data_IF_207438151401
#
_entry.id   IF_207438151401
#
_cell.length_a   1.000
_cell.length_b   1.000
_cell.length_c   1.000
_cell.angle_alpha   90.00
_cell.angle_beta   90.00
_cell.angle_gamma   90.00
#
_symmetry.space_group_name_H-M   'P 1'
#
loop_
_entity.id
_entity.type
_entity.pdbx_description
1 polymer ?
#
# COMPACT_ATOMS: atom_id res chain seq x y z
N UNK A 1 12.63 -14.66 -22.15
CA UNK A 1 11.61 -13.76 -21.41
C UNK A 1 11.29 -14.14 -20.47
N UNK A 2 10.13 -14.97 -19.99
CA UNK A 2 9.35 -15.65 -18.40
C UNK A 2 10.30 -15.69 -17.36
N UNK A 3 10.79 -16.74 -17.71
CA UNK A 3 12.00 -17.14 -16.45
C UNK A 3 12.74 -15.94 -15.71
N UNK A 4 12.78 -15.12 -16.23
CA UNK A 4 13.83 -13.63 -15.87
C UNK A 4 12.75 -13.11 -14.84
N UNK A 5 11.54 -13.04 -15.40
CA UNK A 5 10.53 -12.45 -14.51
C UNK A 5 9.71 -13.70 -13.11
N UNK A 6 9.61 -14.27 -13.73
CA UNK A 6 9.61 -15.29 -12.22
C UNK A 6 10.52 -15.20 -11.34
N UNK A 7 11.79 -15.35 -11.87
CA UNK A 7 13.19 -15.20 -10.53
C UNK A 7 13.02 -13.34 -10.18
N UNK A 8 12.50 -12.59 -10.68
CA UNK A 8 12.07 -11.51 -10.10
C UNK A 8 11.06 -11.42 -9.30
N UNK A 9 9.88 -12.17 -9.53
CA UNK A 9 8.92 -11.86 -8.72
C UNK A 9 9.18 -12.97 -7.35
N UNK A 10 9.76 -13.82 -7.40
CA UNK A 10 10.10 -15.14 -6.48
C UNK A 10 10.73 -14.02 -5.42
N UNK A 11 12.16 -13.22 -5.88
CA UNK A 11 13.11 -12.96 -5.18
C UNK A 11 12.14 -11.72 -4.90
N UNK A 12 11.45 -10.57 -5.00
CA UNK A 12 10.59 -9.38 -4.27
C UNK A 12 10.16 -10.31 -3.56
N UNK A 13 8.87 -11.22 -3.62
CA UNK A 13 8.32 -11.95 -2.39
C UNK A 13 9.54 -12.65 -2.02
N UNK A 14 9.80 -12.86 -2.00
CA UNK A 14 11.39 -13.71 -0.56
C UNK A 14 11.88 -12.52 -0.05
N UNK A 15 12.13 -11.26 -0.15
CA UNK A 15 13.21 -9.93 0.09
C UNK A 15 11.39 -9.28 0.79
N UNK A 16 10.38 -9.49 0.53
CA UNK A 16 9.14 -9.04 1.27
C UNK A 16 8.93 -9.81 2.89
N UNK A 17 9.15 -11.34 2.02
CA UNK A 17 8.94 -12.52 3.27
C UNK A 17 9.85 -12.17 4.47
N UNK A 18 10.91 -11.83 4.13
CA UNK A 18 12.21 -11.73 5.02
C UNK A 18 11.64 -10.58 6.35
N UNK A 19 11.04 -9.90 5.59
CA UNK A 19 10.36 -8.29 6.70
C UNK A 19 9.56 -9.14 7.40
N UNK A 20 8.55 -9.71 6.80
CA UNK A 20 7.22 -10.80 7.49
C UNK A 20 7.80 -11.36 8.67
N UNK A 21 8.93 -12.31 7.86
CA UNK A 21 9.87 -13.45 9.09
C UNK A 21 10.09 -12.62 10.54
N UNK A 22 11.08 -11.11 9.93
CA UNK A 22 11.48 -10.69 11.29
C UNK A 22 10.29 -10.06 12.19
N UNK A 23 9.60 -9.41 12.16
CA UNK A 23 8.23 -9.18 12.29
C UNK A 23 7.68 -10.13 12.85
N UNK A 24 7.03 -11.34 12.73
CA UNK A 24 6.49 -12.12 13.20
C UNK A 24 7.08 -12.94 14.44
N UNK A 25 9.19 -12.77 14.20
CA UNK A 25 9.57 -13.69 15.14
C UNK A 25 9.79 -13.25 16.16
N UNK A 26 9.01 -11.85 16.52
CA UNK A 26 9.06 -11.66 17.91
C UNK A 26 7.92 -11.30 18.72
N UNK A 27 7.16 -12.60 18.04
CA UNK A 27 5.60 -12.85 18.39
C UNK A 27 5.75 -14.30 18.64
N UNK A 28 5.39 -14.69 19.95
CA UNK A 28 5.92 -15.76 20.33
C UNK A 28 5.12 -17.10 20.08
N UNK A 29 3.65 -16.30 20.11
CA UNK A 29 2.55 -17.20 19.67
C UNK A 29 2.10 -17.01 18.33
N UNK A 30 3.21 -16.79 17.15
CA UNK A 30 2.99 -17.05 15.50
C UNK A 30 3.84 -17.80 15.59
N UNK A 31 4.95 -18.58 16.64
CA UNK A 31 4.94 -19.84 16.02
C UNK A 31 6.32 -19.63 14.84
N UNK A 32 6.25 -21.02 13.93
CA UNK A 32 7.09 -20.65 12.64
C UNK A 32 6.71 -19.76 11.48
N UNK A 33 7.46 -19.01 11.06
CA UNK A 33 7.07 -17.81 10.02
C UNK A 33 6.77 -18.63 8.30
N UNK A 34 5.98 -17.97 7.59
CA UNK A 34 6.55 -18.53 6.24
C UNK A 34 7.65 -17.84 5.86
N UNK A 35 8.26 -18.97 4.41
CA UNK A 35 9.60 -18.27 4.28
C UNK A 35 9.80 -18.75 2.65
N UNK A 36 9.62 -17.66 2.00
CA UNK A 36 9.63 -18.07 0.46
C UNK A 36 11.23 -18.77 -0.23
N UNK A 37 11.26 -19.48 -0.79
CA UNK A 37 12.45 -20.34 -1.23
C UNK A 37 13.12 -19.49 -2.51
N UNK A 38 14.46 -19.41 -2.60
CA UNK A 38 14.83 -18.45 -3.66
C UNK A 38 15.07 -19.60 -4.91
N UNK A 39 14.51 -19.13 -6.16
CA UNK A 39 14.64 -19.63 -7.24
C UNK A 39 15.72 -19.14 -8.21
N UNK A 40 16.94 -19.92 -9.08
CA UNK A 40 17.90 -19.19 -9.23
C UNK A 40 17.47 -19.62 -11.08
N UNK A 41 17.94 -18.79 -11.48
CA UNK A 41 18.30 -18.92 -13.06
C UNK A 41 19.66 -19.06 -13.90
N UNK A 42 19.45 -20.53 -14.31
CA UNK A 42 20.43 -21.51 -15.07
C UNK A 42 20.32 -21.64 -16.36
N UNK A 43 21.45 -20.95 -17.07
CA UNK A 43 22.07 -21.06 -18.56
C UNK A 43 22.80 -22.42 -18.72
N UNK A 44 21.90 -23.00 -19.80
CA UNK A 44 22.10 -24.67 -20.43
C UNK A 44 22.58 -24.51 -22.03
N UNK A 45 23.78 -23.74 -21.64
CA UNK A 45 24.35 -23.69 -23.47
C UNK A 45 24.20 -25.53 -24.45
N UNK A 46 24.19 -26.22 -23.58
CA UNK A 46 24.04 -27.87 -24.25
C UNK A 46 22.49 -28.01 -24.45
N UNK A 47 21.86 -26.87 -24.54
CA UNK A 47 20.06 -28.05 -24.43
C UNK A 47 19.31 -26.99 -25.31
N UNK A 48 18.18 -27.42 -26.12
CA UNK A 48 17.67 -27.16 -27.06
C UNK A 48 16.86 -25.48 -26.10
N UNK A 49 16.42 -26.06 -24.92
CA UNK A 49 15.56 -24.94 -23.90
C UNK A 49 17.28 -24.56 -23.24
N UNK A 50 17.66 -22.74 -23.32
CA UNK A 50 18.69 -22.77 -22.43
C UNK A 50 18.86 -21.87 -21.16
N UNK A 51 17.56 -21.70 -21.00
CA UNK A 51 17.50 -20.95 -19.60
C UNK A 51 16.36 -22.27 -18.84
N UNK A 52 16.85 -21.77 -17.50
CA UNK A 52 15.85 -22.73 -16.29
C UNK A 52 15.63 -22.16 -15.58
N UNK A 53 14.54 -22.26 -14.62
CA UNK A 53 14.94 -22.20 -13.22
C UNK A 53 15.20 -23.05 -12.58
N UNK A 54 15.84 -23.07 -11.38
CA UNK A 54 16.37 -24.16 -10.31
C UNK A 54 15.74 -23.54 -8.87
N UNK A 55 15.31 -24.11 -8.24
CA UNK A 55 15.19 -24.42 -7.01
C UNK A 55 15.38 -25.65 -5.79
N UNK A 56 15.36 -25.51 -4.65
CA UNK A 56 15.56 -26.45 -3.53
C UNK A 56 13.84 -27.15 -3.85
N UNK A 57 14.26 -28.56 -3.88
CA UNK A 57 13.38 -29.68 -4.02
C UNK A 57 12.46 -30.10 -2.30
N UNK A 58 11.42 -29.25 -2.33
CA UNK A 58 10.60 -29.38 -1.17
C UNK A 58 9.66 -30.99 -0.84
N UNK A 59 10.36 -31.81 -0.37
CA UNK A 59 9.97 -33.36 0.31
C UNK A 59 8.71 -32.91 1.73
N UNK A 60 7.85 -33.14 1.00
CA UNK A 60 6.34 -33.11 1.90
C UNK A 60 4.74 -33.37 1.05
N UNK A 61 3.88 -32.73 1.50
CA UNK A 61 3.04 -32.41 0.54
C UNK A 61 2.24 -31.25 0.78
N UNK A 62 2.68 -31.33 -0.58
CA UNK A 62 2.49 -30.26 -1.84
C UNK A 62 1.06 -29.93 -1.64
N UNK A 63 0.76 -28.08 -1.39
CA UNK A 63 -0.29 -27.32 -1.31
C UNK A 63 -0.16 -26.04 -2.30
N UNK A 64 -1.72 -25.43 -2.58
CA UNK A 64 -1.77 -24.62 -2.94
C UNK A 64 -3.04 -23.90 -1.83
N UNK A 65 -1.88 -22.87 -1.01
CA UNK A 65 -2.74 -22.00 0.21
C UNK A 65 -3.21 -20.78 -0.41
N UNK A 66 -3.43 -20.61 -1.25
CA UNK A 66 -3.83 -19.81 -2.34
C UNK A 66 -3.61 -19.80 -3.83
N UNK A 67 -4.86 -19.42 -4.29
CA UNK A 67 -4.67 -18.97 -5.87
C UNK A 67 -5.49 -18.16 -6.38
N UNK A 68 -5.44 -17.35 -7.58
CA UNK A 68 -6.53 -16.22 -8.31
C UNK A 68 -6.80 -17.11 -9.22
N UNK A 69 -8.59 -17.05 -9.41
CA UNK A 69 -9.49 -17.81 -10.11
C UNK A 69 -9.68 -17.15 -11.33
N UNK A 70 -10.28 -17.48 -12.51
CA UNK A 70 -10.90 -16.99 -13.57
C UNK A 70 -11.89 -15.27 -13.76
N UNK A 71 -12.49 -15.02 -12.63
CA UNK A 71 -13.17 -14.09 -11.87
C UNK A 71 -12.71 -13.09 -11.28
N UNK A 72 -11.12 -13.62 -10.81
CA UNK A 72 -10.33 -12.28 -9.94
C UNK A 72 -9.90 -11.98 -8.55
N UNK A 73 -10.86 -13.69 -8.06
CA UNK A 73 -10.67 -14.07 -6.46
C UNK A 73 -9.78 -14.52 -6.04
N UNK A 74 -8.86 -14.35 -5.20
CA UNK A 74 -7.88 -15.03 -4.21
C UNK A 74 -9.53 -16.20 -3.82
N UNK A 75 -8.60 -17.73 -3.82
CA UNK A 75 -8.85 -18.59 -2.87
C UNK A 75 -8.63 -18.71 -2.12
N UNK A 76 -8.79 -17.86 -0.91
CA UNK A 76 -8.54 -17.73 -0.09
C UNK A 76 -8.49 -19.10 1.15
N UNK A 77 -7.88 -20.07 1.07
CA UNK A 77 -8.11 -21.10 2.16
C UNK A 77 -7.58 -20.65 3.71
N UNK A 78 -8.46 -20.95 4.32
CA UNK A 78 -8.18 -21.15 5.70
C UNK A 78 -8.37 -22.12 6.71
N UNK A 79 -8.51 -23.38 6.29
CA UNK A 79 -8.93 -24.69 7.26
C UNK A 79 -7.23 -24.86 8.06
N UNK A 80 -6.28 -24.79 7.96
CA UNK A 80 -4.71 -25.11 7.81
C UNK A 80 -4.42 -23.75 8.72
N UNK A 81 -2.93 -23.81 9.43
CA UNK A 81 -2.51 -22.74 10.28
C UNK A 81 -1.44 -22.21 8.78
N UNK A 82 -1.20 -22.81 7.80
CA UNK A 82 -0.34 -22.01 7.09
C UNK A 82 -1.17 -21.40 6.27
N UNK A 83 -2.33 -21.91 5.98
CA UNK A 83 -3.49 -21.06 4.79
C UNK A 83 -3.63 -20.14 5.50
N UNK A 84 -4.10 -19.93 7.15
CA UNK A 84 -4.03 -18.54 7.67
C UNK A 84 -3.15 -17.87 7.55
N UNK A 85 -1.31 -18.51 8.18
CA UNK A 85 -0.60 -17.45 7.51
C UNK A 85 -0.13 -16.78 6.14
N UNK A 86 -0.77 -17.49 5.56
CA UNK A 86 -0.96 -17.17 4.04
C UNK A 86 -1.51 -15.64 3.46
N UNK A 87 -2.96 -16.10 4.37
CA UNK A 87 -3.84 -14.99 4.07
C UNK A 87 -3.62 -13.86 5.04
N UNK A 88 -3.00 -13.59 6.19
CA UNK A 88 -2.32 -12.99 6.57
C UNK A 88 -0.72 -12.32 6.17
N UNK A 89 -0.38 -13.23 5.39
CA UNK A 89 0.77 -12.43 4.63
C UNK A 89 0.75 -11.70 3.59
N UNK A 90 -0.70 -11.85 2.76
CA UNK A 90 -1.24 -11.08 1.94
C UNK A 90 -2.25 -9.77 2.01
N UNK A 91 -2.81 -9.83 3.74
CA UNK A 91 -3.09 -9.01 4.18
C UNK A 91 -1.80 -7.69 4.50
N UNK A 92 -1.20 -8.43 5.10
CA UNK A 92 0.46 -7.29 5.86
C UNK A 92 1.02 -6.53 4.40
N UNK A 93 1.25 -7.29 2.75
CA UNK A 93 1.62 -7.35 1.69
C UNK A 93 0.64 -5.85 1.44
N UNK A 94 -0.29 -6.09 1.37
CA UNK A 94 -1.65 -5.01 1.23
C UNK A 94 -0.94 -4.22 1.93
N UNK A 95 -1.19 -3.93 3.10
CA UNK A 95 -1.03 -2.83 4.31
C UNK A 95 0.74 -2.21 3.90
N UNK A 96 1.50 -3.07 3.54
CA UNK A 96 2.65 -2.42 3.91
C UNK A 96 3.22 -1.84 2.57
N UNK A 97 2.58 -2.34 1.42
CA UNK A 97 2.80 -1.50 0.04
C UNK A 97 1.98 -0.36 -0.01
N UNK A 98 0.71 -0.36 0.82
CA UNK A 98 0.00 0.88 0.29
C UNK A 98 -1.25 0.33 -0.54
N UNK A 99 -1.79 -0.42 -0.79
CA UNK A 99 -2.31 -1.29 -1.70
C UNK A 99 -1.79 -1.17 -2.69
N UNK A 100 -0.82 -1.21 -3.08
CA UNK A 100 0.29 -1.43 -4.46
C UNK A 100 0.39 -2.79 -5.10
N UNK A 101 0.55 -3.59 -4.09
CA UNK A 101 1.27 -5.05 -4.63
C UNK A 101 0.25 -6.11 -4.01
N UNK A 102 0.07 -7.59 -4.46
CA UNK A 102 -0.74 -8.16 -3.64
C UNK A 102 0.03 -9.57 -4.07
N UNK A 103 -0.01 -10.53 -3.28
CA UNK A 103 0.75 -11.85 -3.53
C UNK A 103 -0.90 -12.70 -3.72
N UNK A 104 -1.21 -13.13 -4.88
CA UNK A 104 -2.83 -13.45 -5.79
C UNK A 104 -2.29 -15.24 -5.82
N UNK A 105 -0.81 -15.68 -5.52
CA UNK A 105 -0.61 -17.38 -5.69
C UNK A 105 0.42 -17.78 -4.88
N UNK A 106 0.14 -18.35 -3.40
CA UNK A 106 0.87 -19.00 -2.70
C UNK A 106 1.14 -20.63 -2.72
N UNK A 107 2.07 -21.31 -2.84
CA UNK A 107 2.03 -22.88 -3.03
C UNK A 107 3.27 -23.23 -2.51
N UNK A 108 3.26 -24.36 -2.08
CA UNK A 108 4.76 -25.05 -1.47
C UNK A 108 4.16 -26.51 -0.66
N UNK A 109 5.46 -26.22 0.67
CA UNK A 109 5.05 -27.13 1.59
C UNK A 109 5.30 -26.89 2.86
N UNK A 110 4.44 -26.94 3.81
CA UNK A 110 4.86 -26.23 5.15
C UNK A 110 4.95 -24.71 5.16
N UNK A 111 5.66 -24.67 5.85
CA UNK A 111 5.84 -23.22 5.89
C UNK A 111 7.12 -22.50 4.51
N UNK A 112 7.35 -23.69 3.67
CA UNK A 112 7.89 -23.18 2.97
C UNK A 112 7.75 -22.80 1.37
N UNK A 113 7.27 -21.70 0.94
CA UNK A 113 6.59 -21.13 -0.03
C UNK A 113 7.13 -21.36 -1.20
N UNK A 114 7.57 -21.50 -2.52
CA UNK A 114 7.52 -21.08 -3.83
C UNK A 114 6.35 -20.58 -5.07
N UNK A 115 7.09 -20.56 -5.77
CA UNK A 115 5.36 -20.30 -7.31
C UNK A 115 4.76 -18.88 -6.80
N UNK A 116 5.94 -17.92 -6.23
CA UNK A 116 4.65 -16.80 -5.81
C UNK A 116 4.13 -15.85 -7.05
N UNK A 117 2.67 -16.34 -7.32
CA UNK A 117 2.09 -15.14 -7.81
C UNK A 117 1.83 -13.94 -7.26
N UNK A 118 1.70 -12.94 -8.07
CA UNK A 118 1.07 -11.36 -7.88
C UNK A 118 0.84 -10.43 -8.76
N UNK A 119 0.20 -10.00 -8.27
CA UNK A 119 -0.65 -8.71 -8.92
C UNK A 119 0.00 -7.24 -8.45
N UNK A 120 -0.01 -6.48 -9.78
CA UNK A 120 0.34 -5.10 -9.32
C UNK A 120 -1.11 -3.90 -9.39
N UNK A 121 -1.13 -2.76 -8.84
CA UNK A 121 -2.22 -1.93 -9.00
C UNK A 121 -1.83 -0.66 -9.76
N UNK A 122 -0.49 -0.73 -10.06
CA UNK A 122 -0.20 0.05 -11.71
C UNK A 122 0.84 -0.51 -12.44
N UNK A 123 1.35 -0.62 -13.85
CA UNK A 123 2.09 -1.16 -14.59
C UNK A 123 3.60 -0.85 -14.42
N UNK A 124 4.92 -1.78 -14.21
CA UNK A 124 5.89 -1.05 -14.24
C UNK A 124 6.17 -1.27 -12.89
N UNK A 125 5.28 -1.37 -11.37
CA UNK A 125 5.68 -1.15 -10.14
C UNK A 125 6.77 -2.12 -9.90
N UNK A 126 7.69 -1.45 -9.33
CA UNK A 126 9.28 -1.62 -8.93
C UNK A 126 10.26 -2.62 -10.69
N UNK A 127 9.98 -1.94 -11.26
CA UNK A 127 10.24 -2.29 -12.60
C UNK A 127 10.31 -4.07 -12.97
N UNK A 128 8.66 -4.56 -12.54
CA UNK A 128 8.65 -5.47 -12.92
C UNK A 128 7.39 -5.13 -13.86
N UNK A 129 7.30 -6.39 -15.04
CA UNK A 129 6.95 -6.80 -16.44
C UNK A 129 5.59 -7.02 -16.00
N UNK A 130 4.60 -6.30 -15.61
CA UNK A 130 3.18 -6.96 -15.30
C UNK A 130 1.97 -6.09 -15.36
N UNK A 131 1.17 -6.23 -15.95
CA UNK A 131 -0.04 -5.78 -16.33
C UNK A 131 -0.54 -5.19 -14.88
N UNK A 132 -1.44 -4.30 -14.72
CA UNK A 132 -2.08 -3.64 -13.52
C UNK A 132 -3.51 -4.34 -13.71
N UNK A 133 -3.69 -4.91 -12.44
CA UNK A 133 -5.17 -5.59 -12.54
C UNK A 133 -6.03 -5.25 -10.86
N UNK A 134 -6.11 -4.08 -10.85
CA UNK A 134 -7.14 -3.40 -10.02
C UNK A 134 -8.15 -4.27 -9.03
N UNK A 135 -9.19 -4.95 -10.32
CA UNK A 135 -10.18 -5.84 -9.59
C UNK A 135 -9.71 -6.85 -8.58
N UNK A 136 -8.26 -7.19 -8.39
CA UNK A 136 -7.87 -8.52 -7.43
C UNK A 136 -7.87 -7.51 -6.21
N UNK A 137 -7.46 -6.37 -6.31
CA UNK A 137 -7.80 -5.59 -5.03
C UNK A 137 -8.76 -5.06 -4.53
N UNK A 138 -9.84 -5.24 -5.29
CA UNK A 138 -11.49 -4.71 -4.98
C UNK A 138 -11.93 -6.00 -4.59
N UNK A 139 -11.52 -7.15 -4.67
CA UNK A 139 -12.27 -8.43 -4.68
C UNK A 139 -11.57 -8.73 -3.69
N UNK A 140 -9.50 -8.86 -3.28
CA UNK A 140 -8.93 -9.22 -2.15
C UNK A 140 -10.23 -7.75 -0.50
N UNK A 141 -9.95 -6.77 -0.51
CA UNK A 141 -10.43 -5.77 0.50
C UNK A 141 -11.89 -6.38 0.61
N UNK A 142 -12.80 -6.74 0.07
CA UNK A 142 -14.55 -7.29 0.24
C UNK A 142 -14.59 -8.33 0.67
N UNK A 143 -13.41 -9.37 0.31
CA UNK A 143 -13.47 -10.98 0.53
C UNK A 143 -12.54 -11.32 1.96
N UNK A 144 -11.55 -10.31 2.32
CA UNK A 144 -10.74 -10.75 3.39
C UNK A 144 -11.32 -10.28 4.74
N UNK A 145 -11.53 -11.49 5.55
CA UNK A 145 -11.27 -11.52 7.18
C UNK A 145 -10.43 -11.96 7.70
N UNK A 146 -10.11 -10.29 8.36
CA UNK A 146 -8.66 -11.23 9.45
C UNK A 146 -9.09 -12.12 10.14
N UNK A 147 -8.20 -12.72 10.50
CA UNK A 147 -7.85 -14.04 11.11
C UNK A 147 -6.99 -14.39 12.87
N UNK A 148 -6.54 -15.02 13.31
CA UNK A 148 -6.06 -14.67 14.59
C UNK A 148 -4.58 -14.57 13.84
N UNK A 149 -3.69 -14.48 13.27
CA UNK A 149 -2.84 -13.91 13.05
C UNK A 149 -2.46 -12.32 12.58
N UNK A 150 -3.45 -12.16 11.90
CA UNK A 150 -3.90 -10.48 11.54
C UNK A 150 -4.27 -9.68 12.83
N UNK A 151 -4.65 -10.73 13.78
CA UNK A 151 -4.75 -9.94 14.91
C UNK A 151 -3.24 -9.85 15.89
N UNK A 152 -2.43 -10.77 15.75
CA UNK A 152 -1.26 -11.06 16.40
C UNK A 152 -0.07 -9.61 15.72
N UNK A 153 -0.52 -9.51 14.61
CA UNK A 153 0.19 -8.71 14.02
C UNK A 153 -0.13 -7.21 13.89
N UNK A 154 -1.62 -7.28 14.79
CA UNK A 154 -1.91 -5.45 14.62
C UNK A 154 -2.38 -4.56 13.21
N UNK A 155 -2.95 -5.77 12.61
CA UNK A 155 -3.00 -5.36 11.16
C UNK A 155 -4.78 -4.32 10.75
N UNK A 156 -4.51 -3.23 10.19
CA UNK A 156 -5.82 -2.82 10.13
C UNK A 156 -6.73 -3.42 9.45
N UNK A 157 -8.17 -3.90 10.18
CA UNK A 157 -9.18 -4.25 9.44
C UNK A 157 -8.95 -3.57 7.61
N UNK A 158 -9.12 -3.94 6.75
CA UNK A 158 -9.15 -3.82 5.50
C UNK A 158 -10.27 -2.68 4.81
N UNK A 159 -11.70 -3.17 5.55
CA UNK A 159 -13.01 -2.86 5.23
C UNK A 159 -13.13 -1.24 6.26
N UNK A 160 -12.61 -1.23 6.93
CA UNK A 160 -11.96 0.30 8.13
C UNK A 160 -10.85 1.02 7.07
N UNK A 161 -10.44 0.75 6.46
CA UNK A 161 -9.41 1.45 5.49
C UNK A 161 -9.83 2.14 4.43
N UNK A 162 -10.95 0.66 3.73
CA UNK A 162 -11.07 1.69 2.19
C UNK A 162 -12.77 2.64 2.83
N UNK A 163 -13.24 2.47 4.00
CA UNK A 163 -14.04 3.32 4.35
C UNK A 163 -13.12 4.87 4.90
N UNK A 164 -12.01 4.93 5.21
CA UNK A 164 -11.30 6.32 5.74
C UNK A 164 -10.50 6.92 4.20
N UNK A 165 -10.74 5.92 3.39
CA UNK A 165 -9.74 6.58 1.66
C UNK A 165 -11.11 6.96 0.89
N UNK A 166 -12.41 6.48 0.79
CA UNK A 166 -13.36 6.54 0.48
C UNK A 166 -13.97 8.09 1.27
N UNK A 167 -13.73 9.42 0.54
CA UNK A 167 -14.38 10.58 0.97
C UNK A 167 -15.72 10.24 1.13
N UNK A 168 -16.26 10.50 2.37
CA UNK A 168 -18.02 10.47 2.96
C UNK A 168 -18.38 11.25 2.02
N UNK A 169 -19.44 10.91 1.26
CA UNK A 169 -20.09 11.78 0.22
C UNK A 169 -21.01 12.31 1.64
N UNK A 170 -20.87 13.71 1.40
CA UNK A 170 -21.58 14.42 2.25
C UNK A 170 -22.95 13.85 2.57
N UNK A 171 -23.64 13.85 3.82
CA UNK A 171 -25.10 13.22 3.54
C UNK A 171 -26.05 14.43 3.30
N UNK A 172 -26.37 14.50 2.02
CA UNK A 172 -27.24 15.59 1.94
C UNK A 172 -28.19 15.91 2.47
N UNK A 173 -27.67 17.60 3.64
CA UNK A 173 -28.88 18.27 4.20
C UNK A 173 -30.12 18.25 4.25
N UNK A 174 -30.92 17.49 4.87
CA UNK A 174 -31.64 17.78 4.87
C UNK A 174 -32.53 18.70 5.35
N UNK A 175 -32.17 19.88 5.06
CA UNK A 175 -32.58 21.01 5.73
C UNK A 175 -34.05 21.45 6.06
N UNK A 176 -34.47 22.04 7.18
CA UNK A 176 -36.00 21.30 7.99
C UNK A 176 -36.05 23.15 7.30
N UNK A 177 -37.04 23.29 5.88
CA UNK A 177 -37.56 24.42 5.19
C UNK A 177 -38.82 24.48 5.93
N UNK A 178 -39.20 25.21 6.53
CA UNK A 178 -40.47 25.68 7.43
C UNK A 178 -41.82 25.85 6.19
N UNK A 179 -42.83 25.18 6.82
CA UNK A 179 -44.36 25.77 5.82
C UNK A 179 -44.51 27.31 5.69
N UNK A 180 -44.11 27.83 4.25
CA UNK A 180 -44.91 28.95 4.10
C UNK A 180 -46.24 28.69 3.94
N UNK A 181 -47.53 29.24 5.08
CA UNK A 181 -48.42 29.93 5.24
C UNK A 181 -48.39 31.49 5.46
N UNK A 182 -49.21 32.08 4.31
CA UNK A 182 -49.31 33.60 3.80
C UNK A 182 -50.85 33.79 4.60
N UNK A 183 -50.95 34.87 5.55
CA UNK A 183 -52.39 35.30 5.70
C UNK A 183 -51.85 37.20 6.29
N UNK A 184 -52.59 37.55 6.17
CA UNK A 184 -52.36 39.11 6.14
C UNK A 184 -52.29 39.29 7.70
N UNK A 185 -52.43 40.55 8.20
CA UNK A 185 -52.46 41.08 9.34
C UNK A 185 -51.29 42.36 9.85
N UNK A 186 -51.59 43.63 9.55
CA UNK A 186 -51.85 45.35 9.99
C UNK A 186 -50.42 45.86 10.79
N UNK A 187 -50.64 46.72 11.33
CA UNK A 187 -49.86 47.46 11.99
C UNK A 187 -48.19 47.63 12.12
N UNK A 188 -47.48 48.71 11.33
CA UNK A 188 -46.43 49.58 12.28
C UNK A 188 -47.16 50.32 13.88
N UNK A 189 -46.04 51.07 14.32
CA UNK A 189 -45.49 51.94 14.21
C UNK A 189 -43.80 51.94 14.58
N UNK A 190 -42.60 52.87 13.80
CA UNK A 190 -41.54 53.50 14.42
C UNK A 190 -40.87 53.44 15.59
N UNK A 191 -39.40 53.94 15.96
CA UNK A 191 -38.92 54.92 15.47
C UNK A 191 -37.63 54.78 15.90
N UNK A 192 -36.31 55.26 15.38
CA UNK A 192 -34.98 55.22 15.36
C UNK A 192 -34.17 55.76 14.19
N UNK A 193 -32.92 56.20 15.24
CA UNK A 193 -32.35 57.35 13.81
C UNK A 193 -30.74 57.23 14.13
N UNK A 194 -30.04 57.33 13.43
CA UNK A 194 -28.62 57.68 13.47
C UNK A 194 -26.93 56.46 13.99
N UNK A 195 -25.96 56.65 13.99
CA UNK A 195 -24.89 57.34 12.78
C UNK A 195 -23.45 57.42 13.02
N UNK A 196 -22.61 56.99 11.88
CA UNK A 196 -21.39 56.77 11.88
C UNK A 196 -20.82 57.20 12.92
N UNK A 197 -19.45 56.34 12.78
CA UNK A 197 -18.37 56.53 13.63
C UNK A 197 -17.45 55.89 13.73
N UNK A 198 -16.34 55.93 12.68
CA UNK A 198 -15.17 55.59 12.32
C UNK A 198 -14.22 56.23 11.48
N UNK A 199 -13.01 56.17 12.31
CA UNK A 199 -11.88 56.87 12.16
C UNK A 199 -10.57 56.13 11.25
N UNK A 200 -9.99 56.39 10.29
CA UNK A 200 -8.33 55.86 10.65
C UNK A 200 -7.79 57.47 9.93
N UNK A 201 -6.39 56.94 10.07
CA UNK A 201 -5.19 58.04 9.72
C UNK A 201 -4.35 58.85 10.58
N UNK A 202 -3.44 58.93 10.49
CA UNK A 202 -2.23 58.70 10.11
C UNK A 202 -0.49 59.29 10.32
N UNK A 203 0.29 58.95 9.93
CA UNK A 203 1.67 59.41 9.34
C UNK A 203 2.89 59.42 10.56
N UNK A 204 3.71 58.58 10.83
CA UNK A 204 5.39 58.79 10.21
C UNK A 204 5.73 59.39 11.46
N UNK A 205 7.43 59.65 11.63
CA UNK A 205 8.36 58.97 10.84
C UNK A 205 9.85 58.51 11.16
N UNK A 206 10.82 58.70 10.16
CA UNK A 206 12.01 58.07 10.53
C UNK A 206 12.54 57.56 12.17
N UNK A 207 13.90 57.20 12.70
CA UNK A 207 15.04 57.08 11.61
C UNK A 207 15.79 55.94 13.00
N UNK A 208 16.55 54.75 12.63
CA UNK A 208 17.38 54.11 11.88
C UNK A 208 18.47 53.13 12.36
N UNK A 209 19.34 53.01 11.75
CA UNK A 209 20.60 52.22 12.25
C UNK A 209 21.09 50.56 11.97
N UNK A 210 21.36 49.82 11.31
CA UNK A 210 22.73 49.32 10.57
C UNK A 210 23.49 49.19 11.06
N UNK A 211 23.97 47.40 9.96
CA UNK A 211 24.94 47.10 9.53
C UNK A 211 25.09 45.79 10.10
N UNK A 212 25.46 45.42 8.29
CA UNK A 212 26.21 44.34 7.47
C UNK A 212 27.46 44.91 7.58
N UNK A 213 28.56 44.26 6.66
CA UNK A 213 28.13 42.68 5.71
C UNK A 213 29.34 41.97 6.20
N UNK A 214 30.08 40.87 5.19
CA UNK A 214 30.07 40.70 3.55
C UNK A 214 30.80 39.39 3.18
N UNK A 215 30.31 38.69 2.04
CA UNK A 215 30.88 37.89 1.37
C UNK A 215 30.96 36.34 1.46
N UNK A 216 30.82 35.08 1.19
CA UNK A 216 30.76 34.75 -0.81
C UNK A 216 32.18 34.67 -0.78
N UNK A 217 32.34 33.15 -1.65
CA UNK A 217 32.25 33.17 -3.29
C UNK A 217 32.10 31.63 -2.88
N UNK A 218 32.52 30.89 -4.79
CA UNK A 218 31.92 29.64 -4.95
C UNK A 218 32.65 28.76 -5.58
N UNK A 219 32.68 27.72 -5.72
CA UNK A 219 32.92 26.42 -6.98
C UNK A 219 34.60 26.24 -6.97
N UNK A 220 34.91 25.61 -6.97
CA UNK A 220 35.70 24.51 -8.23
C UNK A 220 35.64 22.99 -7.31
N UNK A 221 35.52 21.86 -9.65
CA UNK A 221 36.02 20.69 -9.66
C UNK A 221 36.56 20.50 -10.74
N UNK A 222 37.32 20.22 -11.33
CA UNK A 222 37.99 19.10 -11.41
C UNK A 222 38.89 17.92 -11.07
N UNK A 223 39.08 16.58 -10.91
CA UNK A 223 40.38 16.40 -11.61
C UNK A 223 40.39 14.54 -11.86
N UNK A 224 40.45 13.83 -13.18
CA UNK A 224 40.17 12.87 -13.17
C UNK A 224 41.78 12.34 -13.13
N UNK A 225 42.40 10.67 -12.70
CA UNK A 225 43.72 10.62 -12.19
C UNK A 225 43.40 8.79 -13.18
N UNK A 226 44.52 8.30 -14.14
CA UNK A 226 44.36 7.20 -14.80
C UNK A 226 46.03 7.49 -14.54
N UNK A 227 46.48 6.20 -14.20
CA UNK A 227 48.05 5.56 -14.32
C UNK A 227 48.51 4.26 -13.51
N UNK A 228 48.81 3.32 -13.51
CA UNK A 228 48.99 2.43 -15.06
C UNK A 228 48.35 1.52 -15.13
#
# INVERSE_FOLDING_TARGET
>A
MFYIQECKIQNLAREYCKIFAAETRVIENFGPSLEVIPVYLMYRPANAVPYATVETDLTGVYQKFSDLDYTGRIDMRTGSEVEQKCCTLQHWIFQWTNGNLLFTRLEGVDTKITGVGISVKSTGHQGLSIEANPKVFEQFVSQHKCNYFCGLLGLRSLKVMDSLLTPAKPKSSRSPLLQRKMAAGSSSPQTGRKAAGSPRLSRKTEQEGSKMPTKQKAADAPKTIKMA
#
